data_IF_279793190292
#
_entry.id   IF_279793190292
#
_cell.length_a   1.000
_cell.length_b   1.000
_cell.length_c   1.000
_cell.angle_alpha   90.00
_cell.angle_beta   90.00
_cell.angle_gamma   90.00
#
_symmetry.space_group_name_H-M   'P 1'
#
loop_
_entity.id
_entity.type
_entity.pdbx_description
1 polymer ?
#
# COMPACT_ATOMS: atom_id res chain seq x y z
N UNK A 1 -35.54 28.43 -38.19
CA UNK A 1 -35.36 27.40 -37.03
C UNK A 1 -35.34 26.35 -36.76
N UNK A 2 -34.18 25.56 -36.77
CA UNK A 2 -33.58 24.11 -36.20
C UNK A 2 -32.48 24.05 -35.51
N UNK A 3 -32.61 24.27 -34.56
CA UNK A 3 -31.08 24.43 -34.02
C UNK A 3 -30.94 22.82 -33.39
N UNK A 4 -30.09 22.24 -33.98
CA UNK A 4 -29.69 20.54 -33.90
C UNK A 4 -29.79 20.05 -32.65
N UNK A 5 -31.00 19.47 -32.91
CA UNK A 5 -31.30 17.97 -31.44
C UNK A 5 -30.75 17.11 -31.84
N UNK A 6 -28.96 17.25 -32.33
CA UNK A 6 -28.63 16.03 -32.47
C UNK A 6 -27.16 15.31 -31.50
N UNK A 7 -26.82 16.60 -30.09
CA UNK A 7 -25.82 16.67 -28.98
C UNK A 7 -26.07 16.21 -27.86
N UNK A 8 -27.40 16.04 -27.46
CA UNK A 8 -28.05 15.77 -26.10
C UNK A 8 -27.65 14.42 -25.74
N UNK A 9 -27.06 13.46 -26.25
CA UNK A 9 -27.23 11.88 -25.75
C UNK A 9 -25.93 11.66 -26.10
N UNK A 10 -25.11 10.66 -25.46
CA UNK A 10 -23.94 10.14 -24.79
C UNK A 10 -24.52 8.43 -24.87
N UNK A 11 -23.80 7.64 -25.97
CA UNK A 11 -23.94 6.30 -26.33
C UNK A 11 -23.50 5.66 -25.15
N UNK A 12 -24.30 4.62 -23.86
CA UNK A 12 -23.47 3.97 -22.83
C UNK A 12 -23.82 2.39 -23.21
N UNK A 13 -23.15 1.60 -22.44
CA UNK A 13 -23.06 0.11 -22.71
C UNK A 13 -23.47 -0.53 -21.05
N UNK A 14 -24.95 -1.01 -21.24
CA UNK A 14 -25.31 -1.96 -20.07
C UNK A 14 -25.71 -2.89 -20.69
N UNK A 15 -25.02 -4.34 -19.73
CA UNK A 15 -25.26 -5.94 -20.07
C UNK A 15 -25.40 -5.97 -21.68
N UNK A 16 -23.97 -5.39 -22.04
CA UNK A 16 -23.40 -5.81 -23.41
C UNK A 16 -24.48 -5.08 -24.47
N UNK A 17 -25.47 -3.86 -24.16
CA UNK A 17 -26.04 -3.64 -25.26
C UNK A 17 -26.03 -2.20 -25.13
N UNK A 18 -25.80 -1.33 -26.05
CA UNK A 18 -25.26 0.43 -26.44
C UNK A 18 -27.28 0.73 -26.35
N UNK A 19 -26.87 1.58 -25.47
CA UNK A 19 -28.01 2.46 -25.01
C UNK A 19 -27.81 4.09 -25.60
N UNK A 20 -28.62 5.19 -25.70
CA UNK A 20 -28.46 6.55 -25.83
C UNK A 20 -28.90 7.15 -24.60
N UNK A 21 -28.39 8.22 -23.92
CA UNK A 21 -28.37 8.65 -22.54
C UNK A 21 -28.11 9.72 -22.81
N UNK A 22 -29.23 11.09 -22.03
CA UNK A 22 -29.06 12.40 -21.96
C UNK A 22 -27.87 12.90 -21.19
N UNK A 23 -27.03 13.61 -22.60
CA UNK A 23 -26.16 14.63 -21.53
C UNK A 23 -26.07 15.14 -20.52
N UNK A 24 -27.59 15.65 -20.18
CA UNK A 24 -27.34 16.41 -18.75
C UNK A 24 -27.59 15.15 -17.47
N UNK A 25 -27.43 14.14 -17.42
CA UNK A 25 -27.85 12.68 -16.60
C UNK A 25 -26.34 12.95 -15.79
N UNK A 26 -26.08 13.76 -14.41
CA UNK A 26 -25.33 13.40 -13.58
C UNK A 26 -24.63 11.98 -13.34
N UNK A 27 -23.17 11.54 -13.72
CA UNK A 27 -23.22 10.54 -13.51
C UNK A 27 -22.01 10.39 -11.99
N UNK A 28 -22.30 9.67 -11.68
CA UNK A 28 -20.99 9.39 -10.60
C UNK A 28 -19.93 9.17 -11.27
N UNK A 29 -19.22 10.46 -10.69
CA UNK A 29 -17.15 10.24 -10.90
C UNK A 29 -16.90 8.79 -9.93
N UNK A 30 -16.44 7.62 -11.00
CA UNK A 30 -15.86 6.51 -10.45
C UNK A 30 -14.23 7.40 -10.32
N UNK A 31 -13.98 7.72 -9.36
CA UNK A 31 -12.35 7.97 -8.82
C UNK A 31 -11.74 6.57 -9.29
N UNK A 32 -11.23 6.46 -10.38
CA UNK A 32 -10.25 5.37 -10.80
C UNK A 32 -9.14 5.90 -9.45
N UNK A 33 -8.49 5.31 -8.16
CA UNK A 33 -7.98 5.37 -7.28
C UNK A 33 -6.96 4.57 -7.60
N UNK A 34 -6.24 5.24 -8.93
CA UNK A 34 -4.66 4.71 -8.90
C UNK A 34 -4.64 3.23 -8.42
N UNK A 35 -4.43 2.61 -8.69
CA UNK A 35 -4.36 1.03 -8.33
C UNK A 35 -3.72 1.48 -7.08
N UNK A 36 -4.26 1.06 -5.66
CA UNK A 36 -4.43 1.00 -4.37
C UNK A 36 -2.44 0.43 -4.18
N UNK A 37 -1.57 1.83 -4.05
CA UNK A 37 -0.24 1.14 -3.89
C UNK A 37 0.10 0.53 -2.13
N UNK A 38 -0.11 -1.04 -2.92
CA UNK A 38 -0.16 -2.00 -2.20
C UNK A 38 0.72 -1.67 -0.84
N UNK A 39 1.03 -1.35 -0.44
CA UNK A 39 1.81 -1.05 1.41
C UNK A 39 1.25 -2.48 2.17
N UNK A 40 2.68 -3.40 2.19
CA UNK A 40 2.52 -4.24 3.44
C UNK A 40 3.48 -3.78 3.98
N UNK A 41 3.17 -3.77 5.71
CA UNK A 41 3.51 -3.83 6.73
C UNK A 41 3.86 -5.00 7.25
N UNK A 42 5.63 -5.59 7.48
CA UNK A 42 5.77 -6.86 8.09
C UNK A 42 6.47 -6.69 8.89
N UNK A 43 6.13 -7.26 10.51
CA UNK A 43 6.92 -7.32 11.83
C UNK A 43 7.77 -8.44 11.74
N UNK A 44 9.23 -8.12 11.74
CA UNK A 44 10.23 -8.90 12.12
C UNK A 44 10.36 -9.03 13.83
N UNK A 45 10.95 -10.30 13.74
CA UNK A 45 12.05 -10.60 15.21
C UNK A 45 13.26 -10.58 14.97
N UNK A 46 14.24 -10.15 15.13
CA UNK A 46 15.86 -10.07 15.02
C UNK A 46 16.28 -11.07 15.98
N UNK A 47 16.94 -11.61 16.16
CA UNK A 47 18.06 -12.08 16.80
C UNK A 47 19.37 -11.84 16.40
N UNK A 48 20.37 -10.72 17.65
CA UNK A 48 21.75 -10.51 17.15
C UNK A 48 22.16 -10.06 18.87
N UNK A 49 23.60 -10.61 18.33
CA UNK A 49 24.49 -10.25 19.60
C UNK A 49 24.97 -9.19 19.50
N UNK A 50 24.67 -8.48 18.32
CA UNK A 50 25.15 -6.65 18.74
C UNK A 50 24.25 -5.90 18.35
N UNK A 51 24.32 -4.56 18.88
CA UNK A 51 23.52 -3.72 18.91
C UNK A 51 22.63 -2.98 17.75
N UNK A 52 21.60 -3.69 17.96
CA UNK A 52 19.96 -3.39 16.48
C UNK A 52 19.92 -1.53 16.46
N UNK A 53 20.81 -1.16 17.40
CA UNK A 53 20.18 0.73 18.00
C UNK A 53 21.19 1.32 16.95
N UNK A 54 22.45 0.73 16.74
CA UNK A 54 23.55 1.72 15.74
C UNK A 54 22.81 1.59 14.48
N UNK A 55 22.64 2.89 13.64
CA UNK A 55 22.46 3.29 12.11
C UNK A 55 23.06 2.14 11.30
N UNK A 56 24.16 2.18 11.40
CA UNK A 56 24.89 1.17 10.61
C UNK A 56 24.41 -0.87 10.06
N UNK A 57 24.01 -0.59 11.40
CA UNK A 57 23.78 -2.30 11.53
C UNK A 57 22.04 -2.21 11.27
N UNK A 58 21.34 -1.06 11.79
CA UNK A 58 20.18 -1.19 10.52
C UNK A 58 19.91 -0.77 8.83
N UNK A 59 20.79 -0.28 8.61
CA UNK A 59 21.10 0.01 7.49
C UNK A 59 21.76 -1.05 6.87
N UNK A 60 22.31 -1.72 7.01
CA UNK A 60 22.75 -2.97 7.05
C UNK A 60 21.46 -4.66 6.73
N UNK A 61 20.37 -4.11 8.10
CA UNK A 61 19.66 -5.29 7.82
C UNK A 61 18.40 -4.76 6.89
N UNK A 62 18.20 -3.36 6.43
CA UNK A 62 17.36 -2.66 5.48
C UNK A 62 17.94 -3.34 4.55
N UNK A 63 18.98 -3.22 3.76
CA UNK A 63 19.70 -3.58 2.42
C UNK A 63 19.45 -5.03 2.50
N UNK A 64 20.03 -6.11 3.61
CA UNK A 64 19.85 -7.42 3.47
C UNK A 64 18.29 -7.49 2.77
N UNK A 65 17.10 -6.71 3.75
CA UNK A 65 15.84 -7.52 3.37
C UNK A 65 15.37 -6.87 2.00
N UNK A 66 15.83 -6.04 1.43
CA UNK A 66 15.61 -5.42 -0.12
C UNK A 66 16.21 -6.37 -1.09
N UNK A 67 17.87 -6.56 -0.35
CA UNK A 67 18.08 -7.91 -1.95
C UNK A 67 17.28 -9.22 -1.63
N UNK A 68 16.84 -10.17 -0.48
CA UNK A 68 16.33 -11.36 -0.12
C UNK A 68 14.72 -10.68 -1.26
N UNK A 69 13.96 -9.23 -1.11
CA UNK A 69 12.89 -8.86 -1.94
C UNK A 69 12.94 -9.31 -3.40
N UNK A 70 14.42 -8.58 -3.41
CA UNK A 70 14.71 -8.93 -5.07
C UNK A 70 14.84 -10.20 -5.50
N UNK A 71 15.47 -10.84 -5.16
CA UNK A 71 15.87 -11.97 -5.53
C UNK A 71 14.51 -12.86 -5.26
N UNK A 72 13.90 -13.16 -4.32
CA UNK A 72 12.24 -13.99 -4.32
C UNK A 72 11.37 -13.49 -4.63
N UNK A 73 11.20 -12.06 -4.83
CA UNK A 73 9.78 -11.88 -5.28
C UNK A 73 9.34 -11.19 -6.43
N UNK A 74 10.18 -11.31 -6.86
CA UNK A 74 11.17 -10.06 -8.48
C UNK A 74 10.06 -8.78 -8.22
N UNK A 75 9.86 -8.12 -7.39
CA UNK A 75 10.17 -6.57 -7.41
C UNK A 75 10.87 -5.78 -7.49
N UNK A 76 11.00 -5.75 -9.06
CA UNK A 76 12.12 -4.63 -9.66
C UNK A 76 11.71 -3.17 -9.07
N UNK A 77 10.51 -2.86 -8.48
CA UNK A 77 10.35 -1.13 -7.84
C UNK A 77 9.83 -1.51 -6.54
N UNK A 78 10.04 -2.39 -5.86
CA UNK A 78 9.49 -2.10 -4.16
C UNK A 78 10.52 -0.93 -3.27
N UNK A 79 9.59 -0.31 -2.73
CA UNK A 79 10.43 0.64 -2.04
C UNK A 79 9.92 0.23 -0.72
N UNK A 80 11.14 -0.11 -0.13
CA UNK A 80 11.43 -0.86 1.41
C UNK A 80 11.61 0.51 2.68
N UNK A 81 11.11 0.70 3.56
CA UNK A 81 11.41 1.74 4.19
C UNK A 81 10.85 0.81 5.93
N UNK A 82 11.86 1.75 6.69
CA UNK A 82 11.74 1.21 8.31
C UNK A 82 10.20 1.98 8.63
N UNK A 83 9.53 1.49 9.04
CA UNK A 83 8.53 2.15 10.13
C UNK A 83 9.06 2.63 11.82
N UNK A 84 8.86 3.73 11.56
CA UNK A 84 9.35 4.21 12.99
C UNK A 84 8.36 4.76 13.58
N UNK A 85 8.52 4.09 15.27
CA UNK A 85 7.54 4.32 16.29
C UNK A 85 7.61 5.53 16.69
N UNK A 86 6.12 5.95 16.88
CA UNK A 86 5.89 7.02 17.69
C UNK A 86 7.23 8.03 18.73
N UNK A 87 7.50 6.44 19.39
CA UNK A 87 8.84 6.85 20.52
C UNK A 87 10.30 7.12 19.49
N UNK A 88 10.13 7.25 17.76
CA UNK A 88 11.47 7.43 16.94
C UNK A 88 11.99 6.86 17.20
N UNK A 89 11.91 5.46 17.75
CA UNK A 89 12.70 3.98 17.48
C UNK A 89 12.16 3.08 16.41
N UNK A 90 13.01 2.47 15.80
CA UNK A 90 12.34 1.14 14.87
C UNK A 90 12.37 -0.17 15.45
N UNK A 91 13.54 -0.34 16.40
CA UNK A 91 13.31 -1.82 17.13
C UNK A 91 13.05 -1.70 18.47
N UNK A 92 12.54 -2.73 19.04
CA UNK A 92 12.18 -2.46 20.78
C UNK A 92 12.57 -4.10 20.94
N UNK A 93 13.45 -3.92 22.53
CA UNK A 93 13.61 -5.34 23.34
C UNK A 93 12.01 -5.99 22.92
N UNK A 94 11.78 -7.28 22.69
CA UNK A 94 10.63 -7.92 23.41
C UNK A 94 10.97 -8.45 24.52
N UNK A 95 10.07 -8.05 25.31
CA UNK A 95 10.35 -7.85 26.61
C UNK A 95 9.03 -9.52 26.84
N UNK A 96 10.15 -10.13 27.78
CA UNK A 96 9.61 -11.58 28.12
C UNK A 96 7.73 -11.05 29.15
N UNK A 97 6.90 -11.86 28.42
CA UNK A 97 5.48 -11.86 29.45
C UNK A 97 6.22 -12.58 30.71
N UNK A 98 6.39 -12.28 31.63
CA UNK A 98 6.37 -12.55 33.05
C UNK A 98 4.48 -12.97 33.14
N UNK A 99 4.99 -14.72 32.70
CA UNK A 99 3.37 -15.18 33.62
C UNK A 99 3.36 -14.76 35.06
N UNK A 100 2.81 -13.60 35.15
CA UNK A 100 1.90 -13.42 36.50
C UNK A 100 0.93 -14.76 36.59
N UNK A 101 1.51 -15.34 37.06
CA UNK A 101 0.78 -16.31 38.27
C UNK A 101 -0.37 -15.69 38.97
N UNK A 102 -1.45 -15.25 38.04
CA UNK A 102 -2.95 -15.26 39.05
C UNK A 102 -3.12 -16.32 40.05
N UNK A 103 -2.73 -15.85 41.42
CA UNK A 103 -3.26 -16.60 42.10
C UNK A 103 -4.54 -16.89 42.41
#
# INVERSE_FOLDING_TARGET
MKQNLFLLYFTGIFNGLFFDEPCATLRYFICDTISPVRSQTVKLQVKSDVRVFDPAVQSFILDQIKQTLKEHLVMENATVTWRVQPDGNIFHKKKQETIASKC
#
